data_IF_803597557988
#
_entry.id   IF_803597557988
#
_cell.length_a   1.000
_cell.length_b   1.000
_cell.length_c   1.000
_cell.angle_alpha   90.00
_cell.angle_beta   90.00
_cell.angle_gamma   90.00
#
_symmetry.space_group_name_H-M   'P 1'
#
loop_
_entity.id
_entity.type
_entity.pdbx_description
1 polymer ?
#
# COMPACT_ATOMS: atom_id res chain seq x y z
N UNK A 1 -7.74 32.56 -3.23
CA UNK A 1 -8.47 32.59 -2.11
C UNK A 1 -8.67 31.11 -1.55
N UNK A 2 -7.65 30.87 -0.13
CA UNK A 2 -8.06 29.62 0.52
C UNK A 2 -9.32 29.55 1.12
N UNK A 3 -9.83 27.96 1.72
CA UNK A 3 -10.41 27.97 3.06
C UNK A 3 -10.14 28.84 3.69
N UNK A 4 -11.17 29.00 4.92
CA UNK A 4 -10.83 29.93 6.36
C UNK A 4 -10.43 28.94 7.23
N UNK A 5 -9.49 29.03 7.97
CA UNK A 5 -8.65 28.55 8.86
C UNK A 5 -9.63 27.44 9.86
N UNK A 6 -9.42 26.03 10.31
CA UNK A 6 -10.57 25.58 11.21
C UNK A 6 -10.11 26.08 12.09
N UNK A 7 -11.03 26.74 13.34
CA UNK A 7 -10.92 26.78 14.58
C UNK A 7 -10.71 25.13 15.40
N UNK A 8 -8.93 25.11 15.36
CA UNK A 8 -8.83 23.95 16.30
C UNK A 8 -8.64 24.75 17.86
N UNK A 9 -9.49 23.76 18.37
CA UNK A 9 -9.73 24.25 20.15
C UNK A 9 -8.23 23.88 21.03
N UNK A 10 -7.92 22.31 20.62
CA UNK A 10 -7.20 22.04 21.48
C UNK A 10 -6.79 20.34 20.30
N UNK A 11 -5.38 19.50 21.04
CA UNK A 11 -5.38 18.11 20.43
C UNK A 11 -6.57 17.37 20.76
N UNK A 12 -7.00 16.47 20.35
CA UNK A 12 -7.77 14.99 20.40
C UNK A 12 -7.22 14.44 21.49
N UNK A 13 -7.11 13.75 22.37
CA UNK A 13 -6.63 12.44 23.78
C UNK A 13 -7.67 11.71 23.76
N UNK A 14 -6.79 10.44 24.49
CA UNK A 14 -7.52 9.28 24.87
C UNK A 14 -8.16 9.85 26.46
N UNK A 15 -9.71 9.70 26.33
CA UNK A 15 -10.52 10.22 27.33
C UNK A 15 -10.85 11.86 26.96
N UNK A 16 -10.61 12.36 26.19
CA UNK A 16 -10.80 13.81 25.82
C UNK A 16 -10.29 13.83 24.07
N UNK A 17 -12.04 13.72 23.68
CA UNK A 17 -11.92 13.68 21.76
C UNK A 17 -11.94 12.60 21.63
N UNK A 18 -11.07 11.08 22.23
CA UNK A 18 -10.93 10.13 21.55
C UNK A 18 -10.96 9.34 22.44
N UNK A 19 -12.42 8.78 22.43
CA UNK A 19 -12.96 7.40 23.16
C UNK A 19 -11.94 6.16 23.13
N UNK A 20 -11.49 6.09 24.46
CA UNK A 20 -11.13 4.25 24.96
C UNK A 20 -12.01 3.81 25.31
N UNK A 21 -12.09 2.60 24.36
CA UNK A 21 -12.87 1.29 25.08
C UNK A 21 -11.85 0.26 25.78
N UNK A 22 -13.15 -0.13 26.65
CA UNK A 22 -12.53 -0.94 27.76
C UNK A 22 -12.78 -2.58 27.13
N UNK A 23 -12.44 -3.43 27.83
CA UNK A 23 -12.38 -4.47 27.22
C UNK A 23 -13.66 -5.85 26.95
N UNK A 24 -14.78 -4.72 27.50
CA UNK A 24 -15.88 -5.31 27.92
C UNK A 24 -16.65 -4.66 26.60
N UNK A 25 -15.93 -3.44 26.33
CA UNK A 25 -17.29 -2.64 25.22
C UNK A 25 -16.45 -3.03 24.12
N UNK A 26 -15.35 -3.42 23.90
CA UNK A 26 -14.90 -4.30 22.64
C UNK A 26 -15.67 -5.88 21.91
N UNK A 27 -15.66 -6.41 23.59
CA UNK A 27 -16.06 -7.61 22.95
C UNK A 27 -17.52 -7.51 22.79
N UNK A 28 -17.90 -6.31 23.19
CA UNK A 28 -19.71 -6.47 22.78
C UNK A 28 -20.07 -6.00 21.41
N UNK A 29 -18.85 -5.01 21.16
CA UNK A 29 -19.03 -4.80 19.79
C UNK A 29 -18.34 -5.79 18.37
N UNK A 30 -17.62 -6.20 18.98
CA UNK A 30 -17.12 -7.56 18.00
C UNK A 30 -18.06 -8.57 17.73
N UNK A 31 -19.16 -9.11 19.49
CA UNK A 31 -20.48 -9.89 19.07
C UNK A 31 -21.26 -9.06 17.99
N UNK A 32 -21.77 -8.22 18.53
CA UNK A 32 -22.76 -7.43 17.92
C UNK A 32 -22.52 -7.47 16.14
N UNK A 33 -21.32 -6.79 15.88
CA UNK A 33 -20.39 -6.71 14.24
C UNK A 33 -20.93 -8.48 13.68
N UNK A 34 -20.29 -9.31 14.45
CA UNK A 34 -20.09 -10.32 14.32
C UNK A 34 -22.06 -11.76 13.83
N UNK A 35 -22.69 -10.93 15.08
CA UNK A 35 -24.25 -11.48 14.72
C UNK A 35 -25.02 -10.74 13.29
N UNK A 36 -24.85 -9.59 13.15
CA UNK A 36 -25.23 -8.58 12.46
C UNK A 36 -24.47 -9.17 10.41
N UNK A 37 -23.44 -9.60 10.60
CA UNK A 37 -23.09 -10.24 9.19
C UNK A 37 -23.77 -11.27 8.41
N UNK A 38 -24.70 -11.29 8.91
CA UNK A 38 -26.01 -12.69 8.13
C UNK A 38 -26.86 -11.52 7.43
N UNK A 39 -26.90 -10.36 8.03
CA UNK A 39 -28.23 -9.40 7.57
C UNK A 39 -27.89 -8.46 7.01
N UNK A 40 -26.21 -7.94 7.23
CA UNK A 40 -25.68 -6.66 6.57
C UNK A 40 -24.72 -7.16 5.08
N UNK A 41 -25.15 -6.33 3.64
CA UNK A 41 -24.25 -6.33 3.10
C UNK A 41 -22.75 -5.68 3.24
N UNK A 42 -21.86 -5.79 3.44
CA UNK A 42 -20.18 -5.12 3.92
C UNK A 42 -19.51 -4.59 2.60
N UNK A 43 -19.28 -3.90 2.54
CA UNK A 43 -17.90 -3.69 1.64
C UNK A 43 -17.38 -2.68 2.30
N UNK A 44 -15.95 -2.98 1.94
CA UNK A 44 -14.25 -2.79 1.83
C UNK A 44 -14.53 -1.48 1.07
N UNK A 45 -14.34 0.01 1.29
CA UNK A 45 -13.58 0.87 0.32
C UNK A 45 -12.46 1.39 0.56
N UNK A 46 -11.63 0.94 -0.44
CA UNK A 46 -10.19 1.63 -0.43
C UNK A 46 -9.69 2.55 -1.35
N UNK A 47 -9.41 3.91 -0.93
CA UNK A 47 -9.10 4.89 -1.32
C UNK A 47 -7.64 4.60 -2.09
N UNK A 48 -7.57 4.12 -3.76
CA UNK A 48 -6.06 3.36 -4.24
C UNK A 48 -5.19 4.78 -5.46
N UNK A 49 -5.99 5.92 -5.57
CA UNK A 49 -5.30 6.57 -6.20
C UNK A 49 -4.15 7.39 -6.07
N UNK A 50 -3.72 7.25 -4.45
CA UNK A 50 -2.16 8.09 -3.97
C UNK A 50 -1.27 7.48 -4.96
N UNK A 51 -0.45 8.41 -5.74
CA UNK A 51 0.77 8.90 -6.25
C UNK A 51 2.09 8.02 -5.30
N UNK A 52 3.20 7.13 -5.56
CA UNK A 52 4.15 6.88 -4.54
C UNK A 52 5.17 8.22 -4.52
N UNK A 53 5.07 9.14 -5.35
CA UNK A 53 6.10 10.32 -5.58
C UNK A 53 7.00 10.84 -4.74
N UNK A 54 5.92 11.01 -3.36
CA UNK A 54 6.32 11.70 -2.15
C UNK A 54 7.59 10.37 -1.32
N UNK A 55 7.12 9.11 -1.38
CA UNK A 55 8.03 8.08 -0.99
C UNK A 55 9.47 7.94 -1.69
N UNK A 56 9.47 8.01 -3.39
CA UNK A 56 10.58 7.91 -3.84
C UNK A 56 11.09 9.42 -4.08
N UNK A 57 11.00 10.57 -3.38
CA UNK A 57 11.35 11.83 -3.85
C UNK A 57 13.08 11.73 -3.65
N UNK A 58 13.28 11.48 -2.79
CA UNK A 58 14.85 10.73 -2.76
C UNK A 58 15.66 10.22 -3.53
N UNK A 59 14.82 9.17 -4.00
CA UNK A 59 15.85 8.17 -5.60
C UNK A 59 15.70 9.07 -6.59
N UNK A 60 14.64 10.17 -6.53
CA UNK A 60 14.56 10.50 -7.82
C UNK A 60 15.60 11.98 -7.75
N UNK A 61 15.87 12.59 -6.46
CA UNK A 61 16.94 13.72 -6.21
C UNK A 61 18.38 12.92 -6.22
N UNK A 62 18.57 11.53 -6.28
CA UNK A 62 19.66 11.28 -6.44
C UNK A 62 20.32 10.86 -8.15
N UNK A 63 19.13 10.37 -8.56
CA UNK A 63 19.36 9.84 -10.00
C UNK A 63 19.35 11.69 -10.65
N UNK A 64 18.40 12.41 -10.69
CA UNK A 64 18.17 13.64 -11.64
C UNK A 64 19.82 14.57 -11.08
N UNK A 65 19.43 14.83 -9.69
CA UNK A 65 20.71 15.61 -9.03
C UNK A 65 21.95 15.03 -8.50
N UNK A 66 22.24 13.87 -8.50
CA UNK A 66 23.86 13.42 -7.92
C UNK A 66 23.81 13.36 -6.38
N UNK A 67 22.80 13.93 -5.68
CA UNK A 67 22.23 14.22 -4.38
C UNK A 67 21.84 12.90 -3.34
N UNK A 68 23.62 12.30 -3.44
CA UNK A 68 23.82 11.07 -2.27
C UNK A 68 22.89 11.57 -0.69
N UNK A 69 22.14 10.66 -0.41
CA UNK A 69 21.33 10.89 1.15
C UNK A 69 22.04 9.48 1.85
N UNK A 70 21.70 9.70 3.19
CA UNK A 70 22.18 8.18 3.87
C UNK A 70 21.03 7.40 3.73
N UNK A 71 19.88 7.85 3.39
CA UNK A 71 18.53 7.04 2.87
C UNK A 71 18.97 6.09 1.31
N UNK A 72 19.23 6.73 0.49
CA UNK A 72 20.07 6.02 -0.54
C UNK A 72 21.32 5.30 -0.14
N UNK A 73 22.59 5.56 0.97
CA UNK A 73 23.08 3.95 1.42
C UNK A 73 22.84 2.75 1.83
N UNK A 74 21.93 3.56 2.86
CA UNK A 74 20.98 2.52 3.23
C UNK A 74 19.83 1.34 2.51
N UNK A 75 19.35 2.20 1.57
CA UNK A 75 18.19 1.35 0.36
C UNK A 75 19.92 0.03 -0.37
N UNK A 76 20.81 0.84 -0.78
CA UNK A 76 21.83 0.09 -1.57
C UNK A 76 21.90 -1.28 -0.69
N UNK A 77 22.91 -0.68 0.81
CA UNK A 77 23.29 -2.31 1.36
C UNK A 77 22.37 -3.00 1.99
N UNK A 78 21.13 -2.78 2.09
CA UNK A 78 19.97 -3.67 2.15
C UNK A 78 19.09 -3.72 1.14
N UNK A 79 19.45 -3.75 0.00
CA UNK A 79 18.46 -3.73 -1.55
C UNK A 79 18.24 -5.53 -1.60
N UNK A 80 18.86 -6.52 -1.11
CA UNK A 80 18.14 -7.73 -1.33
C UNK A 80 17.06 -8.32 0.24
N UNK A 81 17.03 -7.35 1.08
CA UNK A 81 16.14 -7.64 1.95
C UNK A 81 14.48 -6.71 1.53
N UNK A 82 14.63 -6.36 0.61
CA UNK A 82 13.45 -5.52 -0.18
C UNK A 82 12.44 -6.32 -0.91
N UNK A 83 11.09 -6.12 -0.50
CA UNK A 83 10.21 -7.09 -1.32
C UNK A 83 10.21 -7.62 -2.58
N UNK A 84 10.39 -6.18 -3.29
CA UNK A 84 10.92 -5.76 -4.68
C UNK A 84 12.26 -6.42 -5.48
N UNK A 85 12.99 -7.01 -4.46
CA UNK A 85 14.70 -7.44 -5.24
C UNK A 85 14.05 -8.43 -5.87
N UNK A 86 13.59 -9.52 -5.50
CA UNK A 86 13.75 -10.41 -7.07
C UNK A 86 12.93 -9.83 -8.50
N UNK A 87 12.34 -9.33 -8.49
CA UNK A 87 11.91 -8.41 -9.47
C UNK A 87 13.15 -7.93 -10.42
N UNK A 88 13.57 -6.69 -9.35
CA UNK A 88 14.86 -5.41 -9.63
C UNK A 88 15.74 -6.54 -10.01
N UNK A 89 16.22 -7.82 -9.74
CA UNK A 89 17.10 -8.48 -9.64
C UNK A 89 17.27 -8.65 -11.62
N UNK A 90 16.01 -8.77 -11.62
CA UNK A 90 16.03 -9.23 -13.78
C UNK A 90 16.54 -7.95 -14.57
N UNK A 91 16.71 -7.22 -13.66
CA UNK A 91 17.25 -5.81 -14.27
C UNK A 91 18.88 -5.28 -14.31
N UNK A 92 19.11 -5.91 -13.14
CA UNK A 92 20.60 -5.96 -12.48
C UNK A 92 21.72 -6.11 -13.07
N UNK A 93 22.44 -5.65 -13.90
CA UNK A 93 23.43 -6.16 -14.80
C UNK A 93 24.71 -6.96 -13.67
N UNK A 94 25.82 -7.03 -14.07
CA UNK A 94 27.39 -7.22 -13.30
C UNK A 94 27.92 -6.09 -13.32
N UNK A 95 28.48 -5.43 -12.02
CA UNK A 95 29.30 -4.18 -12.30
C UNK A 95 28.01 -3.03 -11.95
N UNK A 96 27.02 -3.17 -12.30
CA UNK A 96 25.86 -1.90 -12.32
C UNK A 96 26.28 -0.93 -11.11
N UNK A 97 26.51 0.35 -11.72
CA UNK A 97 26.47 1.01 -10.71
C UNK A 97 25.19 1.54 -9.36
N UNK A 98 25.45 2.62 -8.21
CA UNK A 98 24.08 2.64 -7.72
C UNK A 98 23.48 2.88 -7.91
N UNK A 99 23.71 4.19 -8.70
CA UNK A 99 22.67 4.80 -10.05
C UNK A 99 22.05 4.44 -10.21
N UNK A 100 22.12 3.38 -11.33
CA UNK A 100 22.22 2.80 -12.15
C UNK A 100 20.63 1.69 -11.82
N UNK A 101 21.00 1.41 -10.36
CA UNK A 101 20.25 0.28 -9.41
C UNK A 101 18.82 1.04 -9.19
N UNK A 102 19.15 2.67 -8.69
CA UNK A 102 18.14 2.98 -8.64
C UNK A 102 16.94 3.77 -9.59
N UNK A 103 17.77 3.86 -10.45
CA UNK A 103 16.80 3.98 -12.00
C UNK A 103 16.08 3.00 -12.19
N UNK A 104 17.02 1.59 -12.30
CA UNK A 104 15.97 0.48 -12.63
C UNK A 104 14.79 0.46 -11.13
N UNK A 105 14.95 0.83 -10.08
CA UNK A 105 13.79 1.09 -9.43
C UNK A 105 12.62 2.14 -9.92
N UNK A 106 12.77 3.12 -10.17
CA UNK A 106 11.91 4.36 -10.28
C UNK A 106 11.79 4.39 -11.68
N UNK A 107 12.28 3.83 -13.30
CA UNK A 107 12.22 4.52 -14.31
C UNK A 107 12.25 3.58 -15.32
N UNK A 108 13.39 2.97 -15.19
CA UNK A 108 13.82 2.01 -16.18
C UNK A 108 13.17 0.20 -16.17
N UNK A 109 13.21 -0.33 -14.97
CA UNK A 109 12.82 -1.46 -14.50
C UNK A 109 11.10 -1.65 -13.96
N UNK A 110 11.40 -1.49 -12.37
CA UNK A 110 9.90 -1.58 -12.10
C UNK A 110 9.09 -0.64 -12.16
N UNK A 111 9.57 0.44 -12.69
CA UNK A 111 8.72 2.00 -13.01
C UNK A 111 7.60 2.21 -11.95
N UNK A 112 8.33 1.74 -10.58
CA UNK A 112 7.89 2.56 -9.22
C UNK A 112 7.79 3.79 -9.21
N UNK A 113 8.25 5.13 -9.64
CA UNK A 113 8.33 6.24 -9.97
C UNK A 113 6.52 6.98 -10.54
N UNK A 114 6.52 5.82 -11.13
CA UNK A 114 4.94 6.40 -12.40
C UNK A 114 4.17 5.33 -11.83
N UNK A 115 4.10 4.52 -10.60
CA UNK A 115 2.98 3.54 -10.20
C UNK A 115 2.62 4.07 -8.94
N UNK A 116 1.07 3.80 -8.90
CA UNK A 116 0.51 4.00 -7.59
C UNK A 116 0.98 3.35 -6.37
N UNK A 117 0.91 3.57 -5.43
CA UNK A 117 1.16 2.46 -4.36
C UNK A 117 0.58 1.15 -4.54
N UNK A 118 -0.76 1.03 -4.55
CA UNK A 118 -1.22 -0.33 -4.74
C UNK A 118 -0.69 -0.79 -5.34
N UNK A 119 0.20 -0.88 -6.22
CA UNK A 119 0.61 -1.48 -7.29
C UNK A 119 2.25 -1.86 -6.64
N UNK A 120 2.89 -1.23 -5.90
CA UNK A 120 4.17 -1.19 -5.46
C UNK A 120 4.32 -2.40 -4.69
N UNK A 121 5.03 -3.61 -4.81
CA UNK A 121 5.32 -4.79 -3.99
C UNK A 121 6.35 -4.27 -2.99
N UNK A 122 5.62 -4.10 -1.26
CA UNK A 122 6.35 -3.72 -0.46
C UNK A 122 5.90 -4.68 0.59
N UNK A 123 5.43 -6.29 0.73
CA UNK A 123 5.11 -7.28 1.66
C UNK A 123 6.17 -8.63 1.07
N UNK A 124 6.86 -8.72 1.94
CA UNK A 124 7.63 -10.10 1.80
C UNK A 124 6.75 -11.06 2.89
N UNK A 125 6.69 -12.50 2.40
CA UNK A 125 6.56 -13.16 3.09
C UNK A 125 6.76 -14.72 2.66
N UNK A 126 6.92 -16.05 3.45
CA UNK A 126 7.47 -17.09 2.66
C UNK A 126 6.96 -17.79 1.70
N UNK A 127 6.05 -17.35 1.24
CA UNK A 127 5.27 -17.91 -0.11
C UNK A 127 5.58 -16.83 -0.99
N UNK A 128 6.56 -15.89 -0.87
CA UNK A 128 6.27 -14.90 -2.01
C UNK A 128 6.26 -13.18 -1.34
N UNK A 129 6.29 -12.60 -2.47
CA UNK A 129 6.20 -10.59 -2.27
C UNK A 129 4.74 -10.80 -3.02
N UNK A 130 4.11 -10.03 -2.30
CA UNK A 130 2.59 -9.19 -2.79
C UNK A 130 2.36 -7.83 -2.19
N UNK A 131 1.19 -7.39 -3.31
CA UNK A 131 1.14 -5.85 -3.56
C UNK A 131 0.33 -5.07 -2.72
N UNK A 132 -0.37 -4.02 -2.12
CA UNK A 132 -0.90 -3.86 -1.47
C UNK A 132 -2.02 -3.76 -1.78
N UNK A 133 -2.60 -4.22 -2.90
CA UNK A 133 -3.79 -4.41 -3.19
C UNK A 133 -4.24 -5.44 -2.98
N UNK A 134 -3.20 -6.52 -3.17
CA UNK A 134 -3.72 -7.96 -2.73
C UNK A 134 -4.15 -8.26 -1.03
N UNK A 135 -2.73 -7.20 -0.31
CA UNK A 135 -3.36 -7.11 0.88
C UNK A 135 -4.84 -6.82 1.61
N UNK A 136 -5.16 -6.02 0.98
CA UNK A 136 -6.47 -5.84 0.61
C UNK A 136 -8.05 -6.75 0.42
N UNK A 137 -7.49 -7.39 -0.27
CA UNK A 137 -8.14 -8.63 -0.68
C UNK A 137 -7.81 -9.57 0.24
N UNK A 138 -6.84 -9.88 0.92
CA UNK A 138 -6.68 -10.60 1.97
C UNK A 138 -7.74 -9.97 3.73
N UNK A 139 -7.22 -8.82 3.28
CA UNK A 139 -8.20 -8.20 4.19
C UNK A 139 -9.35 -8.26 4.44
N UNK A 140 -9.95 -8.01 2.95
CA UNK A 140 -11.47 -8.20 3.01
C UNK A 140 -12.00 -9.09 3.04
N UNK A 141 -11.46 -10.40 2.71
CA UNK A 141 -11.54 -12.24 3.45
C UNK A 141 -11.51 -11.89 4.90
N UNK A 142 -11.04 -11.86 5.71
CA UNK A 142 -10.84 -12.25 6.78
C UNK A 142 -11.77 -11.21 7.74
N UNK A 143 -12.03 -9.87 7.41
CA UNK A 143 -12.82 -8.73 8.32
C UNK A 143 -14.34 -8.36 7.99
N UNK A 144 -13.86 -8.42 6.23
CA UNK A 144 -14.96 -7.25 5.83
C UNK A 144 -16.03 -8.41 5.39
N UNK A 145 -15.96 -9.39 5.04
CA UNK A 145 -16.68 -10.38 4.23
C UNK A 145 -18.03 -10.49 5.16
N UNK A 146 -19.36 -10.86 4.69
CA UNK A 146 -20.35 -10.84 4.53
C UNK A 146 -21.85 -11.89 4.50
N UNK A 147 -22.21 -12.89 4.68
CA UNK A 147 -22.94 -14.01 3.68
C UNK A 147 -22.16 -14.63 3.04
N UNK A 148 -20.87 -14.81 3.46
CA UNK A 148 -20.07 -15.47 2.42
C UNK A 148 -19.04 -14.93 1.05
N UNK A 149 -19.42 -13.35 1.33
CA UNK A 149 -18.96 -13.03 -0.16
C UNK A 149 -18.09 -11.84 0.92
N UNK A 150 -16.83 -11.05 0.17
CA UNK A 150 -16.18 -10.29 0.62
C UNK A 150 -16.24 -9.27 -0.61
N UNK A 151 -16.81 -7.82 -0.43
CA UNK A 151 -17.28 -6.54 -1.26
C UNK A 151 -15.94 -5.79 -1.65
N UNK A 152 -15.48 -5.74 -2.42
CA UNK A 152 -14.22 -4.59 -2.44
C UNK A 152 -14.51 -3.82 -2.91
N UNK A 153 -14.18 -1.96 -2.88
CA UNK A 153 -14.25 -0.92 -3.88
C UNK A 153 -13.33 -0.14 -3.89
N UNK A 154 -11.98 -0.26 -5.26
CA UNK A 154 -11.33 0.62 -5.37
C UNK A 154 -11.07 2.18 -5.96
N UNK A 155 -10.58 2.84 -5.41
CA UNK A 155 -10.93 4.42 -6.31
C UNK A 155 -9.77 4.22 -6.71
N UNK A 156 -9.47 4.35 -8.34
CA UNK A 156 -8.31 4.39 -8.47
C UNK A 156 -8.34 5.62 -9.77
N UNK A 157 -6.83 6.39 -10.86
CA UNK A 157 -7.27 7.62 -10.95
C UNK A 157 -7.06 6.63 -12.38
N UNK A 158 -7.89 7.23 -13.51
CA UNK A 158 -7.92 6.66 -14.89
C UNK A 158 -6.66 6.09 -15.64
N UNK A 159 -5.98 6.65 -14.97
CA UNK A 159 -4.14 5.96 -15.57
C UNK A 159 -3.85 4.88 -15.60
N UNK A 160 -4.28 4.30 -13.76
CA UNK A 160 -3.76 3.42 -13.02
C UNK A 160 -4.85 2.28 -13.00
N UNK A 161 -5.97 2.23 -13.66
CA UNK A 161 -6.53 1.65 -13.67
C UNK A 161 -6.43 0.53 -14.37
N UNK A 162 -6.16 0.18 -15.35
CA UNK A 162 -5.44 -0.92 -16.29
C UNK A 162 -4.70 -1.85 -15.61
N UNK A 163 -3.60 -1.07 -14.81
CA UNK A 163 -2.60 -1.97 -14.16
C UNK A 163 -3.68 -2.72 -12.53
N UNK A 164 -4.74 -1.92 -12.14
CA UNK A 164 -5.20 -2.67 -10.81
C UNK A 164 -6.00 -3.78 -12.05
N UNK A 165 -6.68 -3.82 -12.80
CA UNK A 165 -7.58 -4.65 -13.69
C UNK A 165 -6.58 -5.90 -14.14
N UNK A 166 -5.25 -5.53 -14.65
CA UNK A 166 -4.32 -6.71 -14.79
C UNK A 166 -3.91 -7.69 -13.24
N UNK A 167 -3.59 -6.68 -12.56
CA UNK A 167 -3.21 -7.17 -11.44
C UNK A 167 -4.36 -8.43 -10.69
N UNK A 168 -5.91 -7.75 -10.57
CA UNK A 168 -6.45 -8.66 -10.07
C UNK A 168 -7.48 -9.44 -10.91
N UNK A 169 -7.16 -9.58 -12.51
CA UNK A 169 -7.46 -10.97 -13.21
C UNK A 169 -6.45 -12.01 -13.15
N UNK A 170 -5.30 -11.80 -12.93
CA UNK A 170 -3.47 -12.14 -12.84
C UNK A 170 -4.23 -13.18 -11.29
N UNK A 171 -4.69 -12.56 -10.55
CA UNK A 171 -4.87 -13.02 -8.90
C UNK A 171 -5.94 -13.82 -8.82
N UNK A 172 -7.24 -13.69 -9.90
CA UNK A 172 -8.59 -14.15 -9.88
C UNK A 172 -8.82 -15.44 -8.92
N UNK A 173 -7.54 -16.33 -9.73
CA UNK A 173 -7.69 -17.81 -9.47
C UNK A 173 -7.43 -18.28 -8.33
N UNK A 174 -6.38 -17.35 -7.37
CA UNK A 174 -5.71 -17.65 -5.76
C UNK A 174 -7.08 -17.23 -5.24
N UNK A 175 -7.93 -16.10 -5.38
CA UNK A 175 -8.86 -15.44 -4.52
C UNK A 175 -9.85 -16.28 -4.42
N UNK A 176 -10.89 -17.15 -5.62
CA UNK A 176 -11.59 -17.32 -5.87
C UNK A 176 -11.89 -19.01 -4.76
#
# INVERSE_FOLDING_TARGET
NGFPALPVVRAAAGGDGVKQLDAETVAECEAYYNNSLKNIKTIKFVPASGAATRMFKELFEYVNDDKRTPGIDKLIVNLEKFAFFPELAKYLKPQIDDKDVVRNIIIDGLEYGAKPKGLVTFHAYKEGARKPVEEHLVEAALYAASAGKANIHFTVSPEHQAGFEALLAERQSHYE
#
